data_IF_993366674742
#
_entry.id   IF_993366674742
#
_cell.length_a   1.000
_cell.length_b   1.000
_cell.length_c   1.000
_cell.angle_alpha   90.00
_cell.angle_beta   90.00
_cell.angle_gamma   90.00
#
_symmetry.space_group_name_H-M   'P 1'
#
loop_
_entity.id
_entity.type
_entity.pdbx_description
1 polymer ?
#
# COMPACT_ATOMS: atom_id res chain seq x y z
N UNK A 1 40.14 -23.77 -14.30
CA UNK A 1 39.31 -22.79 -14.54
C UNK A 1 38.43 -23.14 -13.15
N UNK A 2 38.67 -22.08 -11.59
CA UNK A 2 37.97 -22.34 -10.85
C UNK A 2 36.92 -21.72 -10.82
N UNK A 3 35.93 -21.81 -9.77
CA UNK A 3 34.27 -21.35 -9.40
C UNK A 3 34.62 -19.98 -9.37
N UNK A 4 33.84 -18.80 -10.47
CA UNK A 4 33.27 -17.73 -10.23
C UNK A 4 32.08 -17.81 -9.23
N UNK A 5 32.78 -17.11 -7.77
CA UNK A 5 31.92 -17.10 -6.76
C UNK A 5 31.40 -15.47 -7.41
N UNK A 6 30.72 -16.06 -7.68
CA UNK A 6 29.19 -14.77 -7.24
C UNK A 6 29.04 -13.80 -5.73
N UNK A 7 29.54 -13.26 -5.41
CA UNK A 7 29.21 -12.15 -4.49
C UNK A 7 27.98 -11.78 -4.77
N UNK A 8 26.92 -12.53 -4.51
CA UNK A 8 25.76 -11.53 -4.46
C UNK A 8 25.89 -10.41 -3.13
N UNK A 9 26.25 -9.56 -3.44
CA UNK A 9 26.36 -8.02 -2.68
C UNK A 9 25.10 -7.48 -2.23
N UNK A 10 24.67 -7.59 -1.28
CA UNK A 10 23.21 -7.11 -0.57
C UNK A 10 22.96 -5.79 -0.96
N UNK A 11 21.55 -5.81 -1.82
CA UNK A 11 21.86 -4.38 -2.28
C UNK A 11 20.91 -3.41 -1.28
N UNK A 12 21.12 -2.15 -0.87
CA UNK A 12 20.60 -2.03 0.47
C UNK A 12 19.62 -0.61 -0.27
N UNK A 13 18.17 -0.89 -0.36
CA UNK A 13 16.99 -0.21 -1.15
C UNK A 13 17.01 0.54 0.51
N UNK A 14 16.09 1.90 0.16
CA UNK A 14 15.41 2.79 1.06
C UNK A 14 14.51 2.95 0.65
N UNK A 15 13.01 2.94 0.52
CA UNK A 15 11.83 2.98 0.11
C UNK A 15 11.40 4.36 1.22
N UNK A 16 11.27 5.59 -0.14
CA UNK A 16 10.45 6.64 0.72
C UNK A 16 9.22 7.04 0.48
N UNK A 17 8.00 6.68 1.03
CA UNK A 17 6.85 7.61 0.51
C UNK A 17 7.07 8.50 0.35
N UNK A 18 7.14 9.52 -1.06
CA UNK A 18 7.28 11.06 -1.16
C UNK A 18 5.59 11.66 -1.13
N UNK A 19 5.64 12.81 -0.31
CA UNK A 19 4.61 13.04 -0.51
C UNK A 19 3.65 14.35 -1.37
N UNK A 20 5.21 14.56 -1.91
CA UNK A 20 4.86 15.21 -3.58
C UNK A 20 3.97 15.12 -4.30
N UNK A 21 3.62 16.46 -4.85
CA UNK A 21 2.02 15.98 -5.78
C UNK A 21 1.19 15.23 -6.27
N UNK A 22 0.62 15.03 -4.57
CA UNK A 22 -0.65 14.40 -4.45
C UNK A 22 -1.66 14.67 -5.16
N UNK A 23 -2.62 14.13 -6.25
CA UNK A 23 -3.60 14.15 -7.49
C UNK A 23 -4.71 13.13 -6.44
N UNK A 24 -5.86 13.90 -6.52
CA UNK A 24 -6.91 13.56 -6.16
C UNK A 24 -8.22 13.46 -7.24
N UNK A 25 -8.43 12.01 -7.97
CA UNK A 25 -9.55 12.06 -8.81
C UNK A 25 -10.75 11.77 -7.82
N UNK A 26 -11.31 12.35 -7.30
CA UNK A 26 -12.50 12.25 -6.57
C UNK A 26 -13.58 11.63 -7.23
N UNK A 27 -13.78 11.84 -8.96
CA UNK A 27 -14.88 11.58 -9.82
C UNK A 27 -14.74 9.77 -9.86
N UNK A 28 -13.61 9.65 -9.97
CA UNK A 28 -13.40 8.17 -10.06
C UNK A 28 -13.01 7.20 -8.55
N UNK A 29 -13.04 8.18 -7.76
CA UNK A 29 -12.13 7.72 -6.87
C UNK A 29 -10.57 7.13 -6.92
N UNK A 30 -9.53 7.80 -7.59
CA UNK A 30 -8.46 7.49 -7.23
C UNK A 30 -7.41 8.26 -6.80
N UNK A 31 -6.28 7.89 -5.76
CA UNK A 31 -5.14 8.92 -5.27
C UNK A 31 -4.01 8.48 -6.01
N UNK A 32 -3.25 9.29 -6.53
CA UNK A 32 -2.21 9.21 -7.13
C UNK A 32 -1.22 9.46 -6.18
N UNK A 33 -0.52 8.59 -4.93
CA UNK A 33 0.48 9.26 -4.48
C UNK A 33 1.65 9.07 -5.41
N UNK A 34 2.62 9.85 -4.74
CA UNK A 34 4.17 10.24 -5.22
C UNK A 34 5.25 8.55 -4.58
N UNK A 35 5.87 7.56 -5.22
CA UNK A 35 7.00 6.97 -4.51
C UNK A 35 8.30 7.40 -4.98
N UNK A 36 8.87 7.08 -4.08
CA UNK A 36 10.36 7.41 -4.71
C UNK A 36 11.23 6.40 -4.14
N UNK A 37 12.23 5.33 -4.53
CA UNK A 37 12.74 4.66 -3.61
C UNK A 37 14.54 5.33 -3.92
N UNK A 38 15.84 4.73 -3.63
CA UNK A 38 16.87 4.39 -4.11
C UNK A 38 17.22 3.45 -3.60
N UNK A 39 18.12 2.74 -4.64
CA UNK A 39 19.21 1.53 -4.77
C UNK A 39 20.44 2.27 -4.29
N UNK A 40 21.18 1.70 -3.39
CA UNK A 40 22.52 1.49 -3.26
C UNK A 40 23.66 0.55 -3.33
N UNK A 41 24.15 0.56 -4.69
CA UNK A 41 25.25 -0.32 -5.02
C UNK A 41 25.75 -0.60 -3.95
N UNK A 42 26.72 -2.04 -3.82
CA UNK A 42 27.86 -1.81 -2.96
C UNK A 42 28.93 -0.82 -3.42
N UNK A 43 29.69 -0.65 -4.50
CA UNK A 43 30.53 0.45 -4.95
C UNK A 43 30.06 2.09 -4.68
N UNK A 44 28.98 2.13 -4.30
CA UNK A 44 28.38 3.32 -3.69
C UNK A 44 27.76 4.54 -4.70
N UNK A 45 27.59 3.76 -5.86
CA UNK A 45 26.57 4.37 -6.63
C UNK A 45 25.05 3.91 -6.19
N UNK A 46 24.39 5.43 -6.20
CA UNK A 46 23.14 5.41 -5.92
C UNK A 46 22.16 5.33 -7.13
N UNK A 47 20.86 4.96 -7.20
CA UNK A 47 20.29 4.83 -8.35
C UNK A 47 18.90 5.38 -7.78
N UNK A 48 18.26 6.18 -8.25
CA UNK A 48 16.76 6.50 -8.01
C UNK A 48 15.70 6.49 -8.76
N UNK A 49 14.93 5.22 -8.22
CA UNK A 49 13.93 5.50 -8.65
C UNK A 49 12.38 6.31 -8.35
N UNK A 50 11.43 6.74 -9.13
CA UNK A 50 10.63 7.55 -8.72
C UNK A 50 9.35 7.40 -10.02
N UNK A 51 7.91 7.26 -9.17
CA UNK A 51 6.90 6.97 -10.16
C UNK A 51 5.84 7.37 -9.21
N UNK A 52 4.02 7.58 -9.78
CA UNK A 52 2.91 7.56 -9.28
C UNK A 52 2.34 6.31 -8.87
N UNK A 53 1.63 6.48 -8.09
CA UNK A 53 0.74 4.84 -8.07
C UNK A 53 -0.79 5.65 -8.06
N UNK A 54 -1.45 4.34 -8.58
CA UNK A 54 -3.18 4.94 -9.13
C UNK A 54 -4.00 3.85 -7.93
N UNK A 55 -4.03 4.25 -6.89
CA UNK A 55 -4.52 3.79 -6.40
C UNK A 55 -6.01 4.18 -5.57
N UNK A 56 -6.78 3.28 -5.84
CA UNK A 56 -8.63 3.24 -5.62
C UNK A 56 -8.62 3.02 -4.18
N UNK A 57 -9.42 4.39 -3.58
CA UNK A 57 -10.29 4.59 -2.22
C UNK A 57 -11.73 3.82 -2.44
N UNK A 58 -12.55 3.53 -1.02
CA UNK A 58 -13.85 3.24 -1.03
C UNK A 58 -14.12 3.67 0.42
N UNK A 59 -15.15 4.10 0.62
CA UNK A 59 -15.54 4.65 2.05
C UNK A 59 -16.47 3.26 2.44
N UNK A 60 -16.69 3.39 3.99
CA UNK A 60 -17.02 2.50 4.64
C UNK A 60 -18.51 1.97 4.08
N UNK A 61 -19.41 2.41 3.49
CA UNK A 61 -20.64 2.49 2.65
C UNK A 61 -20.51 1.29 1.56
N UNK A 62 -19.42 1.88 0.94
CA UNK A 62 -19.77 1.07 -0.45
C UNK A 62 -18.50 -0.12 -0.32
N UNK A 63 -18.13 -0.61 0.67
CA UNK A 63 -17.26 -1.76 1.06
C UNK A 63 -18.50 -2.80 2.17
N UNK A 64 -19.18 -2.35 2.70
CA UNK A 64 -20.19 -3.01 3.37
C UNK A 64 -21.34 -3.13 2.49
N UNK A 65 -21.89 -2.40 1.22
CA UNK A 65 -22.99 -2.42 0.58
C UNK A 65 -22.09 -3.59 -0.32
N UNK A 66 -20.98 -3.61 -1.05
CA UNK A 66 -20.55 -4.75 -1.70
C UNK A 66 -20.42 -6.25 -1.48
N UNK A 67 -19.61 -5.67 0.06
CA UNK A 67 -20.14 -7.21 0.88
C UNK A 67 -21.11 -8.32 1.14
N UNK A 68 -22.35 -7.26 1.53
CA UNK A 68 -23.70 -8.10 1.62
C UNK A 68 -24.18 -8.58 0.39
N UNK A 69 -23.68 -7.49 -0.77
CA UNK A 69 -24.39 -7.84 -1.92
C UNK A 69 -23.75 -8.68 -2.47
N UNK A 70 -22.43 -9.68 -2.27
CA UNK A 70 -21.58 -10.61 -2.16
C UNK A 70 -22.45 -11.93 -1.83
N UNK A 71 -23.36 -11.73 -0.39
CA UNK A 71 -23.81 -12.59 0.16
C UNK A 71 -23.16 -12.91 1.41
N UNK A 72 -21.76 -11.80 1.85
CA UNK A 72 -20.89 -12.39 3.07
C UNK A 72 -22.25 -11.44 3.95
N UNK A 73 -21.97 -11.92 5.59
CA UNK A 73 -22.00 -11.43 6.84
C UNK A 73 -21.00 -10.93 7.11
N UNK A 74 -21.36 -9.82 7.62
CA UNK A 74 -20.28 -9.16 8.44
C UNK A 74 -20.44 -9.49 9.78
N UNK A 75 -19.36 -9.68 11.15
CA UNK A 75 -19.56 -9.92 11.87
C UNK A 75 -18.55 -8.97 12.96
N UNK A 76 -17.67 -8.62 12.75
CA UNK A 76 -17.10 -7.66 13.44
C UNK A 76 -16.25 -6.64 12.20
N UNK A 77 -16.14 -5.33 12.57
CA UNK A 77 -15.59 -4.06 12.14
C UNK A 77 -14.51 -3.18 12.80
N UNK A 78 -12.99 -3.03 11.98
CA UNK A 78 -12.56 -2.18 12.69
C UNK A 78 -11.80 -0.98 12.41
N UNK A 79 -11.35 -0.08 13.07
CA UNK A 79 -10.36 1.08 12.57
C UNK A 79 -8.97 0.80 12.10
N UNK A 80 -8.48 -0.64 12.64
CA UNK A 80 -7.23 -0.42 12.97
C UNK A 80 -6.72 -2.09 13.31
N UNK A 81 -5.86 -3.00 13.64
CA UNK A 81 -5.36 -4.00 13.95
C UNK A 81 -5.64 -4.17 15.48
N UNK A 82 -5.51 -3.06 16.01
CA UNK A 82 -5.84 -3.41 17.59
C UNK A 82 -7.60 -3.11 18.04
N UNK A 83 -8.22 -2.94 17.05
CA UNK A 83 -10.04 -3.45 17.18
C UNK A 83 -10.26 -2.41 17.38
N UNK A 84 -9.68 -0.89 17.39
CA UNK A 84 -10.65 0.24 17.32
C UNK A 84 -11.57 0.26 16.26
N UNK A 85 -12.78 1.30 16.88
CA UNK A 85 -13.65 1.70 16.24
C UNK A 85 -13.47 1.82 14.98
N UNK A 86 -14.74 1.62 13.98
CA UNK A 86 -14.06 1.30 12.42
C UNK A 86 -14.49 3.19 12.03
N UNK A 87 -14.57 4.20 12.69
CA UNK A 87 -15.04 5.39 12.65
C UNK A 87 -13.48 6.53 13.47
N UNK A 88 -12.75 5.66 14.11
CA UNK A 88 -11.84 6.31 14.90
C UNK A 88 -10.27 5.99 13.84
N UNK A 89 -10.29 5.23 13.41
CA UNK A 89 -9.03 4.65 12.50
C UNK A 89 -8.71 5.03 11.34
N UNK A 90 -7.57 4.61 10.71
CA UNK A 90 -7.28 4.99 9.09
C UNK A 90 -7.50 4.07 8.05
N UNK A 91 -7.81 2.61 9.01
CA UNK A 91 -8.20 1.47 8.38
C UNK A 91 -9.32 0.92 8.00
N UNK A 92 -9.93 0.03 7.67
CA UNK A 92 -11.21 -0.74 7.11
C UNK A 92 -11.06 -2.33 6.98
N UNK A 93 -10.87 -2.21 8.43
CA UNK A 93 -11.14 -4.16 8.34
C UNK A 93 -12.62 -4.61 8.65
N UNK A 94 -12.95 -5.58 7.77
CA UNK A 94 -13.99 -6.65 7.83
C UNK A 94 -14.07 -7.89 8.44
N UNK A 95 -14.21 -8.85 9.09
CA UNK A 95 -14.02 -10.17 9.49
C UNK A 95 -15.52 -10.53 9.14
N UNK A 96 -15.57 -10.88 7.98
CA UNK A 96 -17.00 -11.80 7.24
C UNK A 96 -16.82 -13.39 7.45
N UNK A 97 -18.51 -13.66 7.24
CA UNK A 97 -18.21 -15.09 7.13
C UNK A 97 -19.60 -15.33 5.83
N UNK A 98 -19.61 -16.42 5.43
CA UNK A 98 -20.18 -16.89 4.12
C UNK A 98 -21.62 -17.64 4.85
#
# INVERSE_FOLDING_TARGET
MGPQSVEMGYEVGIMQVLQHGQRIDVENQIIYPGFAYEVMASNGVVERFADNLALKYYYHEQLTTLLQDAGFRIKEEYGWYDKSPIENGRELIFVCTR
#
